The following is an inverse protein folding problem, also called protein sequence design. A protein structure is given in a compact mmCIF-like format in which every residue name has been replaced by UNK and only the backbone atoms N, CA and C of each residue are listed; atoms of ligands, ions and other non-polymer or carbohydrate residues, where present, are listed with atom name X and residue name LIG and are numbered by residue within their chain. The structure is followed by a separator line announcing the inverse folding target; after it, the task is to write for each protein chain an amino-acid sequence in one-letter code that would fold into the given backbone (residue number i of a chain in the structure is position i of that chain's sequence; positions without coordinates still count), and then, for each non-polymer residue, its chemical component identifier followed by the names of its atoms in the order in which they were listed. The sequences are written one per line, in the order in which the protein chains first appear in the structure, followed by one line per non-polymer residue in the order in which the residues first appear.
data_IF_074151479223
#
_entry.id   IF_074151479223
#
_cell.length_a   1.000
_cell.length_b   1.000
_cell.length_c   1.000
_cell.angle_alpha   90.00
_cell.angle_beta   90.00
_cell.angle_gamma   90.00
#
_symmetry.space_group_name_H-M   'P 1'
#
loop_
_entity.id
_entity.type
_entity.pdbx_description
1 polymer ?
#
# COMPACT_ATOMS: atom_id res chain seq x y z
N UNK A 1 28.68 29.83 -37.29
CA UNK A 1 28.39 28.64 -37.04
C UNK A 1 28.58 27.76 -35.72
N UNK A 2 29.65 28.57 -35.33
CA UNK A 2 29.75 27.59 -33.68
C UNK A 2 28.89 27.64 -33.25
N UNK A 3 27.78 28.91 -32.78
CA UNK A 3 26.88 28.78 -31.68
C UNK A 3 25.62 28.01 -32.30
N UNK A 4 25.34 27.82 -33.53
CA UNK A 4 25.11 26.94 -34.15
C UNK A 4 24.67 25.44 -33.73
N UNK A 5 25.93 25.17 -33.45
CA UNK A 5 26.29 23.69 -33.26
C UNK A 5 25.63 23.72 -31.52
N UNK A 6 25.86 24.50 -30.75
CA UNK A 6 26.45 24.66 -29.85
C UNK A 6 24.86 24.30 -29.21
N UNK A 7 24.10 25.37 -29.84
CA UNK A 7 22.73 25.39 -29.10
C UNK A 7 21.67 23.91 -29.80
N UNK A 8 22.37 23.65 -30.59
CA UNK A 8 21.39 22.18 -31.63
C UNK A 8 22.19 21.26 -30.62
N UNK A 9 23.41 21.45 -29.71
CA UNK A 9 23.84 20.08 -28.89
C UNK A 9 22.82 20.30 -27.43
N UNK A 10 23.33 21.65 -26.97
CA UNK A 10 22.23 21.81 -26.03
C UNK A 10 20.81 21.75 -25.71
N UNK A 11 19.95 21.68 -27.12
CA UNK A 11 18.77 21.06 -27.13
C UNK A 11 18.50 19.71 -27.08
N UNK A 12 19.34 19.05 -27.61
CA UNK A 12 19.02 17.63 -27.60
C UNK A 12 19.66 16.71 -26.34
N UNK A 13 20.34 17.55 -25.42
CA UNK A 13 20.56 17.34 -23.92
C UNK A 13 19.56 17.50 -23.26
N UNK A 14 19.24 18.80 -23.44
CA UNK A 14 17.75 18.86 -22.45
C UNK A 14 16.48 18.01 -23.12
N UNK A 15 16.47 17.61 -24.09
CA UNK A 15 15.57 16.60 -24.46
C UNK A 15 15.56 15.24 -23.82
N UNK A 16 16.93 14.96 -24.07
CA UNK A 16 17.65 13.32 -23.77
C UNK A 16 17.28 13.46 -21.98
N UNK A 17 17.53 14.64 -21.14
CA UNK A 17 17.73 15.27 -19.79
C UNK A 17 16.36 14.92 -19.19
N UNK A 18 15.07 15.70 -19.93
CA UNK A 18 13.53 15.26 -20.27
C UNK A 18 12.98 13.93 -19.96
N UNK A 19 13.72 13.17 -21.41
CA UNK A 19 13.29 11.99 -21.19
C UNK A 19 13.22 10.97 -19.87
N UNK A 20 14.95 11.29 -19.85
CA UNK A 20 15.67 10.27 -18.19
C UNK A 20 14.97 10.51 -17.06
N UNK A 21 13.98 11.77 -17.01
CA UNK A 21 13.25 12.02 -16.14
C UNK A 21 12.19 11.60 -15.98
N UNK A 22 11.41 11.69 -16.91
CA UNK A 22 9.83 10.67 -16.98
C UNK A 22 9.92 9.30 -17.18
N UNK A 23 11.33 8.60 -17.33
CA UNK A 23 11.73 7.39 -16.88
C UNK A 23 11.86 7.08 -15.50
N UNK A 24 12.73 8.14 -15.02
CA UNK A 24 12.72 7.81 -13.60
C UNK A 24 11.55 7.87 -12.67
N UNK A 25 10.59 8.82 -13.30
CA UNK A 25 9.18 9.20 -12.70
C UNK A 25 8.45 7.93 -12.60
N UNK A 26 8.20 6.91 -14.00
CA UNK A 26 7.32 5.75 -14.25
C UNK A 26 8.19 4.73 -13.34
N UNK A 27 8.71 4.47 -13.35
CA UNK A 27 9.57 3.57 -12.03
C UNK A 27 8.80 3.66 -10.55
N UNK A 28 8.23 4.80 -10.35
CA UNK A 28 7.86 5.02 -8.77
C UNK A 28 6.55 4.55 -8.83
N UNK A 29 5.83 4.70 -9.82
CA UNK A 29 4.49 4.49 -9.94
C UNK A 29 4.26 3.11 -9.63
N UNK A 30 5.19 2.30 -9.42
CA UNK A 30 5.13 0.93 -8.94
C UNK A 30 4.60 0.86 -7.33
N UNK A 31 3.36 0.77 -6.53
CA UNK A 31 3.02 0.68 -5.38
C UNK A 31 4.20 0.09 -4.09
N UNK A 32 4.71 1.18 -3.98
CA UNK A 32 5.50 0.63 -2.59
C UNK A 32 4.64 0.33 -1.55
N UNK A 33 4.61 -0.85 -1.04
CA UNK A 33 3.66 -1.24 0.55
C UNK A 33 5.01 -0.81 1.10
N UNK A 34 4.46 -0.47 2.72
CA UNK A 34 5.46 -0.19 3.48
C UNK A 34 4.62 -0.74 5.21
N UNK A 35 5.74 -1.05 5.49
CA UNK A 35 5.45 -1.62 7.09
C UNK A 35 4.95 -2.49 7.55
N UNK A 36 3.27 -2.14 8.17
CA UNK A 36 2.74 -4.23 8.54
C UNK A 36 2.13 -4.68 7.54
N UNK A 37 2.13 -3.95 6.40
CA UNK A 37 1.42 -4.43 4.80
C UNK A 37 2.22 -5.74 4.72
N UNK A 38 3.79 -5.87 4.96
CA UNK A 38 4.77 -6.22 4.08
C UNK A 38 4.60 -7.77 5.04
N UNK A 39 4.38 -8.23 6.21
CA UNK A 39 3.68 -9.19 7.26
C UNK A 39 3.32 -10.42 6.29
N UNK A 40 3.50 -11.09 6.30
CA UNK A 40 2.71 -12.50 6.03
C UNK A 40 1.60 -12.89 6.93
N UNK A 41 0.79 -13.37 6.22
CA UNK A 41 -0.73 -13.48 7.80
C UNK A 41 -0.39 -14.34 8.45
N UNK A 42 0.61 -15.32 7.89
CA UNK A 42 1.51 -16.16 9.28
C UNK A 42 1.42 -15.48 10.46
N UNK A 43 2.50 -14.53 9.67
CA UNK A 43 3.20 -13.43 10.91
C UNK A 43 1.79 -12.81 12.01
N UNK A 44 0.63 -12.18 10.96
CA UNK A 44 -0.06 -11.76 11.81
C UNK A 44 -0.84 -12.52 12.96
N UNK A 45 -1.10 -13.73 12.42
CA UNK A 45 -1.68 -14.28 13.55
C UNK A 45 -1.27 -15.00 14.47
N UNK A 46 0.29 -15.21 14.58
CA UNK A 46 1.38 -15.43 15.36
C UNK A 46 0.93 -14.46 16.71
N UNK A 47 1.52 -13.33 16.10
CA UNK A 47 1.54 -11.71 16.91
C UNK A 47 0.45 -11.11 17.28
N UNK A 48 -1.01 -11.55 16.77
CA UNK A 48 -1.97 -11.34 17.51
C UNK A 48 -2.46 -12.23 18.81
N UNK A 49 -2.17 -13.35 18.52
CA UNK A 49 -2.34 -14.42 19.48
C UNK A 49 -1.88 -14.92 20.77
N UNK A 50 -0.48 -13.83 20.75
CA UNK A 50 -0.06 -13.75 21.82
C UNK A 50 -0.96 -13.11 23.12
N UNK A 51 -0.53 -14.10 23.99
CA UNK A 51 -1.47 -13.73 25.34
C UNK A 51 -1.27 -12.56 26.38
N UNK A 52 -0.09 -11.54 26.17
CA UNK A 52 0.53 -11.04 26.77
C UNK A 52 0.08 -9.47 26.24
N UNK A 53 0.84 -8.32 26.82
CA UNK A 53 0.66 -6.99 26.59
C UNK A 53 1.20 -6.85 25.37
N UNK A 54 2.09 -7.46 24.51
CA UNK A 54 2.47 -7.37 23.00
C UNK A 54 1.57 -7.90 22.21
N UNK A 55 0.71 -9.25 22.29
CA UNK A 55 -0.21 -9.81 21.49
C UNK A 55 -1.20 -8.16 21.25
N UNK A 56 -1.64 -7.66 22.75
CA UNK A 56 -2.60 -6.30 22.13
C UNK A 56 -2.12 -5.44 21.55
N UNK A 57 -0.78 -4.93 21.78
CA UNK A 57 -0.04 -4.22 21.03
C UNK A 57 0.07 -4.56 19.31
N UNK A 58 0.22 -5.79 19.09
CA UNK A 58 -0.03 -6.17 17.51
C UNK A 58 -1.25 -5.44 17.16
N UNK A 59 -2.03 -5.96 17.37
CA UNK A 59 -2.99 -6.11 17.31
C UNK A 59 -4.02 -4.80 17.25
N UNK A 60 -3.31 -3.78 18.34
CA UNK A 60 -3.55 -2.36 17.78
C UNK A 60 -2.76 -1.72 16.56
N UNK A 61 -1.67 -2.18 16.77
CA UNK A 61 -0.90 -2.06 15.01
C UNK A 61 -1.68 -2.63 13.96
N UNK A 62 -1.76 -3.50 13.59
CA UNK A 62 -2.88 -3.84 12.39
C UNK A 62 -3.79 -3.30 12.34
N UNK A 63 -4.92 -3.40 13.60
CA UNK A 63 -6.04 -2.48 13.45
C UNK A 63 -5.58 -1.31 12.84
N UNK A 64 -4.88 -0.07 13.16
CA UNK A 64 -4.47 1.13 12.79
C UNK A 64 -4.00 1.04 11.16
N UNK A 65 -3.28 0.18 10.94
CA UNK A 65 -2.95 -0.24 9.82
C UNK A 65 -4.00 -0.31 8.57
N UNK A 66 -5.21 -1.11 9.00
CA UNK A 66 -5.79 -1.14 8.16
C UNK A 66 -7.25 -0.06 8.71
N UNK A 67 -7.10 0.74 9.16
CA UNK A 67 -7.85 2.02 9.03
C UNK A 67 -6.79 3.17 8.54
N UNK A 68 -6.07 2.69 8.35
CA UNK A 68 -5.10 3.47 7.73
C UNK A 68 -5.09 3.30 6.11
N UNK A 69 -5.53 2.51 5.79
CA UNK A 69 -5.88 1.81 4.21
C UNK A 69 -6.88 2.46 3.73
N UNK A 70 -8.16 2.43 4.87
CA UNK A 70 -9.72 2.21 4.11
C UNK A 70 -9.77 3.90 4.44
N UNK A 71 -9.14 4.51 5.36
CA UNK A 71 -9.17 6.27 5.36
C UNK A 71 -8.68 6.91 3.70
N UNK A 72 -7.17 5.72 3.37
CA UNK A 72 -6.64 6.56 2.00
C UNK A 72 -7.88 5.77 1.07
N UNK A 73 -7.95 4.91 0.95
CA UNK A 73 -8.91 4.99 -0.58
C UNK A 73 -10.27 5.73 -0.42
N UNK A 74 -11.04 5.54 0.72
CA UNK A 74 -11.98 6.07 0.98
C UNK A 74 -11.72 8.03 0.39
N UNK A 75 -10.56 8.17 0.87
CA UNK A 75 -10.21 10.37 0.25
C UNK A 75 -10.08 9.69 -1.02
N UNK A 76 -9.08 9.14 -1.17
CA UNK A 76 -8.49 9.45 -2.87
C UNK A 76 -9.89 9.04 -3.96
N UNK A 77 -10.56 7.92 -3.99
CA UNK A 77 -11.60 7.24 -4.71
C UNK A 77 -13.20 8.16 -4.14
N UNK A 78 -13.21 8.97 -3.19
CA UNK A 78 -14.78 9.16 -2.55
C UNK A 78 -15.30 8.04 -2.14
N UNK A 79 -15.09 7.28 -1.70
CA UNK A 79 -15.83 5.99 -1.20
C UNK A 79 -16.25 5.84 -0.21
N UNK A 80 -17.11 5.62 0.68
CA UNK A 80 -17.46 5.22 1.74
C UNK A 80 -17.10 3.80 2.20
N UNK A 81 -16.61 3.20 1.92
CA UNK A 81 -15.73 1.19 2.74
C UNK A 81 -15.07 1.42 4.24
N UNK A 82 -16.16 0.42 4.62
CA UNK A 82 -15.95 0.46 6.05
C UNK A 82 -16.15 1.36 7.10
N UNK A 83 -17.59 2.26 6.63
CA UNK A 83 -17.93 3.24 8.02
C UNK A 83 -18.96 2.71 8.82
N UNK A 84 -18.99 1.11 8.86
CA UNK A 84 -19.79 0.48 10.10
C UNK A 84 -18.82 -0.16 10.95
N UNK A 85 -17.62 0.02 11.01
CA UNK A 85 -16.28 0.39 12.09
C UNK A 85 -15.16 -0.20 11.67
N UNK A 86 -14.46 -0.11 12.10
CA UNK A 86 -12.60 -0.58 12.16
C UNK A 86 -12.52 -1.81 12.54
N UNK A 87 -13.45 -2.07 13.48
CA UNK A 87 -12.66 -3.66 14.32
C UNK A 87 -14.00 -4.20 13.47
N UNK A 88 -15.03 -4.28 12.92
CA UNK A 88 -15.31 -5.04 11.88
C UNK A 88 -14.27 -5.58 10.87
N UNK A 89 -13.99 -4.24 10.31
CA UNK A 89 -12.96 -4.38 9.01
C UNK A 89 -11.70 -5.32 9.03
N UNK A 90 -10.72 -4.99 10.69
CA UNK A 90 -9.88 -5.65 10.81
C UNK A 90 -10.05 -7.39 11.28
N UNK A 91 -11.66 -7.61 11.55
CA UNK A 91 -11.73 -8.89 11.60
C UNK A 91 -11.61 -9.81 11.04
N UNK A 92 -12.85 -9.26 9.29
CA UNK A 92 -12.52 -9.47 8.24
C UNK A 92 -11.26 -9.62 7.54
N UNK A 93 -10.50 -8.60 7.73
CA UNK A 93 -8.77 -9.28 7.47
C UNK A 93 -8.45 -10.10 7.91
N UNK A 94 -8.82 -10.01 9.00
CA UNK A 94 -7.71 -11.92 9.77
C UNK A 94 -8.40 -12.77 9.63
N UNK A 95 -9.60 -12.71 9.10
CA UNK A 95 -10.71 -14.28 8.24
C UNK A 95 -9.91 -14.33 7.26
N UNK A 96 -9.08 -13.30 6.35
CA UNK A 96 -9.16 -13.55 5.34
C UNK A 96 -7.38 -14.44 5.80
N UNK A 97 -6.90 -13.60 6.20
CA UNK A 97 -5.36 -14.01 6.80
C UNK A 97 -5.49 -15.78 7.01
N UNK A 98 -6.49 -15.58 7.99
CA UNK A 98 -6.79 -17.39 8.15
C UNK A 98 -6.80 -18.49 7.13
N UNK A 99 -7.82 -17.39 6.27
CA UNK A 99 -7.96 -18.66 4.78
C UNK A 99 -7.05 -18.76 3.96
N UNK A 100 -6.06 -17.65 4.01
CA UNK A 100 -4.38 -17.94 3.31
C UNK A 100 -3.58 -17.25 4.12
N UNK A 101 -2.71 -18.13 4.56
CA UNK A 101 -1.73 -17.73 5.23
C UNK A 101 -0.69 -17.67 4.89
N UNK A 102 -0.43 -17.95 3.48
CA UNK A 102 1.21 -17.67 2.58
C UNK A 102 0.68 -16.11 1.94
N UNK A 103 -0.43 -15.57 1.98
CA UNK A 103 -0.57 -14.01 1.63
C UNK A 103 0.02 -12.91 2.14
N UNK A 104 -0.08 -12.11 2.21
CA UNK A 104 0.52 -10.48 2.83
C UNK A 104 -0.79 -9.95 3.25
N UNK A 105 -0.39 -9.35 4.89
CA UNK A 105 -1.29 -8.49 5.20
C UNK A 105 -2.25 -8.04 4.12
N UNK A 106 -1.11 -7.34 3.50
CA UNK A 106 -2.05 -5.78 2.55
C UNK A 106 -3.17 -6.30 1.23
N UNK A 107 -2.35 -8.13 1.21
CA UNK A 107 -3.16 -8.35 -0.33
C UNK A 107 -4.81 -9.23 0.66
N UNK A 108 -4.62 -9.34 2.15
CA UNK A 108 -6.00 -9.03 2.68
C UNK A 108 -6.97 -8.47 2.78
N UNK A 109 -6.06 -7.30 2.98
CA UNK A 109 -7.39 -6.28 3.15
C UNK A 109 -7.44 -5.94 1.69
N UNK A 110 -6.41 -5.81 0.80
CA UNK A 110 -7.14 -5.50 -0.79
C UNK A 110 -8.44 -6.24 -1.09
N UNK A 111 -7.82 -8.00 -0.57
CA UNK A 111 -9.29 -8.85 -1.17
C UNK A 111 -10.49 -8.30 -0.47
N UNK A 112 -10.76 -7.53 0.56
CA UNK A 112 -11.92 -7.17 1.38
C UNK A 112 -11.80 -6.11 0.62
N UNK A 113 -11.24 -5.10 0.47
CA UNK A 113 -11.69 -3.86 -0.56
C UNK A 113 -12.34 -4.21 -1.52
N UNK A 114 -11.72 -4.88 -1.99
CA UNK A 114 -12.28 -5.07 -3.48
C UNK A 114 -13.80 -5.96 -3.52
N UNK A 115 -14.29 -6.85 -2.36
CA UNK A 115 -15.63 -7.48 -2.03
C UNK A 115 -16.13 -6.24 -1.65
N UNK A 116 -16.17 -5.40 -0.69
CA UNK A 116 -16.96 -4.14 -0.36
C UNK A 116 -17.06 -3.53 -1.64
N UNK A 117 -16.28 -3.49 -2.96
CA UNK A 117 -16.47 -2.49 -3.80
C UNK A 117 -17.29 -2.83 -4.93
N UNK A 118 -17.89 -4.00 -4.63
CA UNK A 118 -18.69 -5.18 -5.81
C UNK A 118 -20.58 -4.72 -5.31
#
# INVERSE_FOLDING_TARGET
MSNFKKALFMKNFLTAFFLWLMVSSGAYGNSAVLGLGLDSCYKVIENVDKNDDLGVAFKSAYTSYVMGFFSGVNVVYEDDTGLEGVEGLYLEVLANCKASPDASFISAIINLYAELKK
#
